data_IF_140667006775
#
_entry.id   IF_140667006775
#
_cell.length_a   1.000
_cell.length_b   1.000
_cell.length_c   1.000
_cell.angle_alpha   90.00
_cell.angle_beta   90.00
_cell.angle_gamma   90.00
#
_symmetry.space_group_name_H-M   'P 1'
#
loop_
_entity.id
_entity.type
_entity.pdbx_description
1 polymer ?
#
# COMPACT_ATOMS: atom_id res chain seq x y z
N UNK A 1 52.04 -3.84 -38.28
CA UNK A 1 52.49 -4.42 -37.15
C UNK A 1 52.16 -2.66 -36.38
N UNK A 2 53.68 -2.06 -36.60
CA UNK A 2 54.03 -1.08 -35.60
C UNK A 2 52.86 0.05 -35.77
N UNK A 3 51.39 0.07 -35.88
CA UNK A 3 50.67 1.36 -36.69
C UNK A 3 49.52 1.05 -35.66
N UNK A 4 49.14 -0.35 -35.37
CA UNK A 4 48.74 -0.82 -34.48
C UNK A 4 49.08 -0.67 -33.00
N UNK A 5 50.34 -1.21 -32.80
CA UNK A 5 50.73 -0.93 -31.57
C UNK A 5 50.79 0.48 -31.08
N UNK A 6 51.06 1.57 -31.72
CA UNK A 6 51.11 2.88 -31.71
C UNK A 6 49.72 3.46 -31.33
N UNK A 7 48.70 2.60 -31.74
CA UNK A 7 47.14 3.17 -31.88
C UNK A 7 46.98 2.46 -30.34
N UNK A 8 47.08 1.14 -29.83
CA UNK A 8 46.87 0.87 -28.73
C UNK A 8 47.57 1.33 -27.42
N UNK A 9 48.63 2.16 -27.55
CA UNK A 9 49.56 2.92 -26.87
C UNK A 9 48.89 4.11 -26.57
N UNK A 10 48.45 4.96 -27.51
CA UNK A 10 47.40 5.86 -27.25
C UNK A 10 46.33 5.68 -26.68
N UNK A 11 45.55 4.52 -26.93
CA UNK A 11 44.43 4.30 -26.04
C UNK A 11 44.59 3.78 -24.83
N UNK A 12 45.78 3.26 -24.48
CA UNK A 12 45.96 2.63 -23.02
C UNK A 12 46.64 4.21 -22.31
N UNK A 13 46.85 5.58 -22.91
CA UNK A 13 47.46 6.54 -22.10
C UNK A 13 46.00 7.50 -21.83
N UNK A 14 45.10 7.64 -23.44
CA UNK A 14 43.74 8.02 -22.99
C UNK A 14 43.00 7.62 -21.97
N UNK A 15 42.70 6.03 -22.22
CA UNK A 15 42.25 5.92 -21.16
C UNK A 15 42.55 5.52 -19.23
N UNK A 16 43.81 5.88 -19.43
CA UNK A 16 44.86 6.10 -17.80
C UNK A 16 44.48 7.99 -17.59
N UNK A 17 44.15 8.44 -18.56
CA UNK A 17 43.84 9.87 -18.38
C UNK A 17 42.54 10.14 -17.94
N UNK A 18 41.73 9.23 -18.40
CA UNK A 18 40.21 9.48 -17.86
C UNK A 18 39.70 9.03 -16.90
N UNK A 19 40.92 7.90 -16.39
CA UNK A 19 40.81 7.15 -15.05
C UNK A 19 41.46 7.45 -13.91
N UNK A 20 42.03 8.95 -14.06
CA UNK A 20 42.78 10.10 -13.56
C UNK A 20 42.01 10.71 -12.96
N UNK A 21 41.31 11.38 -14.19
CA UNK A 21 40.29 12.28 -14.42
C UNK A 21 38.81 12.40 -13.83
N UNK A 22 38.45 10.79 -13.63
CA UNK A 22 37.60 10.12 -12.93
C UNK A 22 37.87 9.92 -11.72
N UNK A 23 38.78 9.92 -11.23
CA UNK A 23 39.44 9.80 -9.50
C UNK A 23 39.50 11.02 -8.84
N UNK A 24 39.78 12.19 -9.85
CA UNK A 24 39.37 13.37 -9.46
C UNK A 24 38.58 14.06 -9.21
N UNK A 25 37.12 13.66 -10.15
CA UNK A 25 36.10 14.05 -9.99
C UNK A 25 35.29 13.58 -8.95
N UNK A 26 35.60 12.29 -8.57
CA UNK A 26 35.18 11.15 -7.19
C UNK A 26 35.94 12.04 -6.25
N UNK A 27 36.90 12.64 -6.13
CA UNK A 27 37.53 13.53 -4.87
C UNK A 27 37.00 15.35 -4.88
N UNK A 28 36.76 15.82 -5.70
CA UNK A 28 36.20 17.51 -6.13
C UNK A 28 34.90 17.24 -5.61
N UNK A 29 34.01 16.63 -5.81
CA UNK A 29 32.83 17.04 -5.83
C UNK A 29 32.16 15.59 -5.51
N UNK A 30 31.69 15.11 -4.37
CA UNK A 30 31.46 13.71 -4.18
C UNK A 30 30.01 13.57 -4.38
N UNK A 31 28.97 14.77 -3.63
CA UNK A 31 27.65 14.87 -4.09
C UNK A 31 27.37 14.56 -5.83
N UNK A 32 28.18 15.27 -6.39
CA UNK A 32 27.30 15.39 -7.84
C UNK A 32 28.05 14.20 -8.30
N UNK A 33 29.08 13.16 -7.84
CA UNK A 33 29.18 12.35 -8.02
C UNK A 33 28.60 10.81 -7.78
N UNK A 34 27.63 10.92 -6.70
CA UNK A 34 26.68 10.26 -6.15
C UNK A 34 25.31 10.45 -7.35
N UNK A 35 25.12 11.36 -7.17
CA UNK A 35 23.78 12.11 -8.22
C UNK A 35 24.04 10.89 -9.48
N UNK A 36 24.86 11.70 -9.89
CA UNK A 36 25.36 10.03 -11.47
C UNK A 36 25.46 9.30 -11.58
N UNK A 37 26.17 8.54 -10.00
CA UNK A 37 25.59 6.73 -9.96
C UNK A 37 24.48 6.57 -10.07
N UNK A 38 23.55 7.28 -9.24
CA UNK A 38 21.69 6.82 -8.62
C UNK A 38 21.31 7.66 -10.45
N UNK A 39 21.68 8.27 -11.06
CA UNK A 39 21.03 8.41 -12.30
C UNK A 39 21.46 7.28 -13.58
N UNK A 40 22.66 6.60 -13.15
CA UNK A 40 22.87 5.73 -14.56
C UNK A 40 22.24 4.22 -13.62
N UNK A 41 22.28 4.28 -12.18
CA UNK A 41 21.41 3.21 -12.16
C UNK A 41 19.89 2.94 -12.87
N UNK A 42 19.38 4.54 -12.58
CA UNK A 42 18.03 4.11 -12.80
C UNK A 42 17.46 4.13 -14.26
N UNK A 43 18.36 4.83 -14.90
CA UNK A 43 18.66 4.07 -16.56
C UNK A 43 18.82 2.77 -17.04
N UNK A 44 19.51 1.94 -15.98
CA UNK A 44 19.55 0.58 -16.52
C UNK A 44 18.54 -0.19 -15.72
N UNK A 45 18.05 0.34 -15.11
CA UNK A 45 17.02 -0.77 -14.32
C UNK A 45 15.35 0.11 -15.10
N UNK A 46 15.48 0.99 -15.80
CA UNK A 46 14.27 1.49 -17.11
C UNK A 46 14.79 0.27 -17.84
N UNK A 47 15.91 0.53 -18.74
CA UNK A 47 16.16 -0.50 -19.53
C UNK A 47 15.95 -2.28 -19.06
N UNK A 48 16.09 -2.07 -18.34
CA UNK A 48 15.76 -3.77 -18.22
C UNK A 48 14.45 -4.03 -18.08
N UNK A 49 13.17 -3.06 -17.36
CA UNK A 49 12.24 -3.03 -17.19
C UNK A 49 11.37 -3.03 -18.66
N UNK A 50 11.85 -2.04 -19.72
CA UNK A 50 11.19 -2.10 -21.10
C UNK A 50 11.56 -3.62 -21.83
N UNK A 51 12.91 -3.78 -21.50
CA UNK A 51 12.72 -4.90 -22.41
C UNK A 51 11.86 -6.17 -22.06
N UNK A 52 12.04 -6.56 -20.16
CA UNK A 52 11.02 -7.26 -19.51
C UNK A 52 9.77 -7.71 -20.34
N UNK A 53 8.98 -5.74 -20.03
CA UNK A 53 7.95 -5.85 -20.42
C UNK A 53 7.74 -6.48 -22.34
N UNK A 54 8.48 -5.87 -22.96
CA UNK A 54 9.09 -6.87 -24.68
C UNK A 54 8.95 -8.19 -24.12
N UNK A 55 9.62 -8.55 -23.47
CA UNK A 55 9.89 -10.28 -23.56
C UNK A 55 8.46 -11.05 -23.10
N UNK A 56 7.33 -9.76 -22.03
CA UNK A 56 6.39 -10.67 -21.92
C UNK A 56 5.32 -10.27 -22.88
N UNK A 57 5.55 -9.11 -23.59
CA UNK A 57 4.50 -8.72 -24.78
C UNK A 57 4.80 -9.99 -25.93
N UNK A 58 5.73 -10.56 -26.02
CA UNK A 58 6.85 -11.54 -27.23
C UNK A 58 6.08 -13.06 -26.57
N UNK A 59 5.81 -13.41 -25.41
CA UNK A 59 5.53 -14.43 -25.21
C UNK A 59 4.26 -14.96 -24.99
N UNK A 60 3.39 -13.45 -25.02
CA UNK A 60 1.64 -13.44 -24.88
C UNK A 60 1.42 -14.19 -26.39
N UNK A 61 0.71 -14.90 -26.64
CA UNK A 61 0.23 -15.76 -27.64
C UNK A 61 -0.87 -14.34 -28.66
N UNK A 62 -1.52 -13.44 -28.25
CA UNK A 62 -2.43 -12.60 -28.31
C UNK A 62 -1.77 -11.34 -28.78
N UNK A 63 -0.76 -10.76 -28.43
CA UNK A 63 -0.08 -9.59 -28.51
C UNK A 63 0.23 -8.97 -29.44
N UNK A 64 -0.20 -7.39 -29.47
CA UNK A 64 -0.87 -6.81 -31.10
C UNK A 64 1.18 -6.73 -31.51
N UNK A 65 2.16 -6.83 -30.91
CA UNK A 65 3.42 -6.32 -30.97
C UNK A 65 3.69 -8.39 -31.56
N UNK A 66 3.35 -9.47 -30.97
CA UNK A 66 3.27 -10.78 -32.35
C UNK A 66 2.58 -10.64 -33.16
N UNK A 67 1.67 -10.21 -33.20
CA UNK A 67 0.63 -10.14 -34.61
C UNK A 67 1.23 -9.12 -35.52
N UNK A 68 2.32 -7.54 -35.27
CA UNK A 68 3.02 -6.87 -36.22
C UNK A 68 3.98 -7.38 -36.43
N UNK A 69 4.76 -8.61 -35.66
CA UNK A 69 6.36 -9.56 -35.70
C UNK A 69 5.84 -10.31 -36.74
N UNK A 70 4.98 -11.16 -37.14
CA UNK A 70 4.02 -12.15 -37.84
C UNK A 70 4.30 -11.35 -39.04
N UNK A 71 3.54 -10.16 -39.46
CA UNK A 71 3.04 -9.47 -40.08
C UNK A 71 4.23 -8.69 -41.12
N UNK A 72 5.71 -8.65 -40.31
CA UNK A 72 6.94 -8.39 -41.02
C UNK A 72 7.72 -9.46 -41.22
N UNK A 73 7.26 -10.44 -39.97
CA UNK A 73 8.19 -11.53 -40.82
C UNK A 73 7.93 -12.13 -42.47
N UNK A 74 6.56 -11.95 -42.00
CA UNK A 74 5.94 -12.53 -43.53
C UNK A 74 5.94 -11.49 -44.84
N UNK A 75 6.35 -10.22 -44.27
CA UNK A 75 6.70 -9.38 -45.30
C UNK A 75 8.51 -9.80 -45.92
N UNK A 76 8.97 -9.89 -45.36
CA UNK A 76 10.82 -10.45 -45.48
C UNK A 76 11.02 -11.78 -45.92
N UNK A 77 9.74 -12.36 -45.73
CA UNK A 77 9.93 -13.80 -46.24
C UNK A 77 9.18 -13.79 -47.95
N UNK A 78 8.55 -13.29 -47.99
CA UNK A 78 7.66 -12.64 -49.32
C UNK A 78 8.03 -12.92 -51.07
N UNK A 79 9.39 -13.30 -50.71
CA UNK A 79 9.81 -13.61 -52.44
C UNK A 79 9.31 -15.02 -52.50
N UNK A 80 8.70 -15.06 -53.77
CA UNK A 80 7.99 -16.22 -54.09
C UNK A 80 6.65 -16.86 -53.55
N UNK A 81 5.85 -17.15 -54.36
CA UNK A 81 4.42 -17.93 -54.19
C UNK A 81 4.71 -19.36 -53.90
N UNK A 82 4.63 -19.45 -52.57
CA UNK A 82 4.37 -20.74 -51.71
C UNK A 82 3.38 -20.50 -50.80
N UNK A 83 2.39 -21.65 -50.76
CA UNK A 83 1.63 -21.77 -49.37
C UNK A 83 2.45 -21.74 -47.76
N UNK A 84 1.84 -21.20 -47.27
CA UNK A 84 2.05 -20.84 -46.06
C UNK A 84 2.77 -22.33 -45.06
N UNK A 85 3.91 -22.22 -45.20
CA UNK A 85 4.48 -23.09 -44.79
C UNK A 85 5.06 -22.78 -42.99
N UNK A 86 5.28 -21.43 -42.73
CA UNK A 86 5.40 -21.01 -41.57
C UNK A 86 5.45 -21.89 -40.82
N UNK A 87 6.63 -22.75 -40.40
CA UNK A 87 6.74 -23.68 -38.92
C UNK A 87 6.83 -25.09 -39.09
N UNK A 88 7.06 -25.33 -40.76
CA UNK A 88 7.34 -26.61 -41.22
C UNK A 88 9.27 -26.75 -41.01
N UNK A 89 9.82 -25.58 -41.65
CA UNK A 89 11.39 -25.54 -41.78
C UNK A 89 11.60 -24.91 -40.20
N UNK A 90 12.44 -25.86 -39.56
CA UNK A 90 13.53 -25.67 -38.52
C UNK A 90 14.49 -24.27 -38.60
N UNK A 91 14.63 -23.31 -39.55
CA UNK A 91 15.02 -22.34 -39.73
C UNK A 91 14.23 -20.87 -39.02
N UNK A 92 12.75 -21.38 -39.33
CA UNK A 92 11.51 -20.44 -38.75
C UNK A 92 12.02 -19.65 -36.85
N UNK A 93 12.67 -21.58 -36.49
CA UNK A 93 12.74 -21.37 -35.11
C UNK A 93 13.99 -20.87 -34.96
N UNK A 94 15.39 -21.00 -35.30
CA UNK A 94 16.23 -20.51 -35.46
C UNK A 94 16.13 -18.67 -35.50
N UNK A 95 15.21 -18.29 -36.08
CA UNK A 95 15.60 -16.52 -36.01
C UNK A 95 14.60 -16.02 -34.16
N UNK A 96 13.51 -17.20 -34.17
CA UNK A 96 13.30 -17.21 -32.82
C UNK A 96 14.00 -17.28 -31.35
N UNK A 97 14.97 -18.28 -31.57
CA UNK A 97 15.99 -18.54 -30.61
C UNK A 97 17.35 -17.26 -30.86
N UNK A 98 17.34 -16.64 -31.98
CA UNK A 98 18.59 -16.10 -32.28
C UNK A 98 17.85 -14.29 -31.71
N UNK A 99 16.97 -14.04 -31.84
CA UNK A 99 16.62 -12.74 -30.94
C UNK A 99 15.91 -12.71 -29.49
N UNK A 100 15.53 -14.42 -28.93
CA UNK A 100 15.71 -14.24 -27.45
C UNK A 100 16.84 -14.52 -26.80
N UNK A 101 17.82 -15.17 -27.52
CA UNK A 101 18.99 -15.28 -26.91
C UNK A 101 19.76 -14.20 -27.09
N UNK A 102 19.23 -12.79 -28.18
CA UNK A 102 20.01 -11.42 -28.08
C UNK A 102 19.53 -10.81 -26.70
N UNK A 103 18.44 -10.86 -26.69
CA UNK A 103 17.51 -10.05 -25.61
C UNK A 103 18.06 -10.84 -24.12
N UNK A 104 18.22 -11.77 -23.60
CA UNK A 104 18.81 -12.60 -22.77
C UNK A 104 19.88 -12.41 -22.39
N UNK A 105 20.81 -12.01 -23.74
CA UNK A 105 22.92 -11.57 -23.20
C UNK A 105 23.04 -10.27 -22.90
N UNK A 106 22.04 -9.52 -23.80
CA UNK A 106 21.62 -7.69 -23.26
C UNK A 106 21.30 -7.94 -21.88
N UNK A 107 20.62 -8.53 -21.17
CA UNK A 107 19.78 -8.50 -19.84
C UNK A 107 20.60 -8.98 -19.20
N UNK A 108 21.47 -10.25 -18.95
CA UNK A 108 22.19 -10.60 -18.41
C UNK A 108 23.58 -8.93 -18.16
N UNK A 109 24.15 -8.84 -19.15
CA UNK A 109 25.21 -7.84 -19.64
C UNK A 109 24.72 -6.66 -18.84
N UNK A 110 23.38 -5.92 -18.68
CA UNK A 110 22.77 -4.82 -17.80
C UNK A 110 22.50 -5.21 -16.57
N UNK A 111 22.34 -6.48 -16.22
CA UNK A 111 22.54 -7.07 -14.68
C UNK A 111 24.00 -6.92 -14.32
N UNK A 112 25.20 -7.33 -14.91
CA UNK A 112 26.29 -7.04 -14.42
C UNK A 112 26.52 -5.78 -13.68
N UNK A 113 26.33 -4.84 -14.63
CA UNK A 113 26.45 -3.24 -14.69
C UNK A 113 25.87 -2.57 -13.87
N UNK A 114 24.71 -2.92 -13.44
CA UNK A 114 23.64 -2.86 -12.53
C UNK A 114 24.05 -2.98 -11.03
N UNK A 115 25.00 -4.44 -10.74
CA UNK A 115 25.09 -5.01 -9.81
C UNK A 115 26.81 -4.06 -8.87
N UNK A 116 27.59 -4.13 -10.41
CA UNK A 116 28.91 -2.86 -10.53
C UNK A 116 28.69 -1.55 -9.67
N UNK A 117 27.38 -0.32 -10.34
CA UNK A 117 26.95 0.22 -9.70
C UNK A 117 26.36 0.35 -8.32
N UNK A 118 25.55 -0.62 -8.18
CA UNK A 118 24.95 -0.55 -6.94
C UNK A 118 26.13 -1.47 -5.91
N UNK A 119 26.49 -2.07 -5.84
CA UNK A 119 28.18 -1.86 -4.91
C UNK A 119 28.70 -0.84 -4.88
N UNK A 120 29.35 -0.45 -5.37
CA UNK A 120 29.79 1.63 -5.76
C UNK A 120 29.02 2.08 -4.97
N UNK A 121 27.81 2.09 -5.17
CA UNK A 121 26.57 3.00 -4.31
C UNK A 121 26.72 2.70 -2.52
N UNK A 122 26.76 1.38 -2.78
CA UNK A 122 26.20 0.91 -0.92
C UNK A 122 28.12 1.25 -0.25
N UNK A 123 29.40 1.39 -0.86
CA UNK A 123 30.47 1.74 -0.37
C UNK A 123 30.57 3.32 0.10
N UNK A 124 29.80 4.16 -0.95
CA UNK A 124 29.78 5.37 -0.85
C UNK A 124 28.45 6.02 0.14
N UNK A 125 27.35 5.40 -0.05
CA UNK A 125 26.06 5.90 0.71
C UNK A 125 25.62 4.88 1.78
N UNK A 126 25.42 4.82 2.78
CA UNK A 126 25.79 4.20 4.22
C UNK A 126 23.77 4.20 4.12
N UNK A 127 23.24 5.31 3.74
CA UNK A 127 21.82 5.47 3.38
C UNK A 127 21.15 5.13 2.45
N UNK A 128 21.78 4.30 1.23
CA UNK A 128 21.35 3.64 -0.38
C UNK A 128 20.43 2.75 0.24
N UNK A 129 20.57 1.53 0.76
CA UNK A 129 19.57 1.11 0.85
C UNK A 129 18.17 1.36 1.37
N UNK A 130 18.02 2.45 2.38
CA UNK A 130 16.67 3.16 2.90
C UNK A 130 16.30 3.91 1.80
N UNK A 131 17.28 4.50 1.08
CA UNK A 131 16.84 5.42 -0.19
C UNK A 131 16.02 4.81 -1.66
N UNK A 132 16.90 2.97 -2.06
CA UNK A 132 16.09 2.67 -2.54
C UNK A 132 14.68 1.42 -2.26
N UNK A 133 15.22 1.22 -1.31
CA UNK A 133 13.34 1.04 -0.40
C UNK A 133 12.29 1.83 -0.82
N UNK A 134 12.50 3.29 -0.40
CA UNK A 134 11.53 4.56 -0.44
C UNK A 134 11.21 4.50 -2.14
N UNK A 135 12.18 4.49 -3.10
CA UNK A 135 12.21 4.49 -4.07
C UNK A 135 11.28 3.40 -4.75
N UNK A 136 11.62 1.85 -4.58
CA UNK A 136 10.84 0.71 -5.08
C UNK A 136 9.69 0.92 -4.27
N UNK A 137 9.13 1.66 -3.44
CA UNK A 137 7.93 1.23 -2.37
C UNK A 137 6.62 1.14 -3.25
N UNK A 138 5.79 0.73 -4.11
CA UNK A 138 4.78 0.45 -3.73
C UNK A 138 4.47 0.13 -1.69
N UNK A 139 4.27 1.24 -1.34
CA UNK A 139 4.34 0.87 0.25
C UNK A 139 4.14 -0.10 1.08
N UNK A 140 3.03 -0.73 0.54
CA UNK A 140 2.93 -1.96 0.95
C UNK A 140 3.22 -3.48 0.90
N UNK A 141 3.98 -3.45 0.34
CA UNK A 141 5.71 -4.57 -0.10
C UNK A 141 6.07 -4.85 1.66
N UNK A 142 5.56 -5.56 2.29
CA UNK A 142 6.40 -5.93 3.73
C UNK A 142 7.19 -7.06 3.27
N UNK A 143 8.31 -6.69 3.09
CA UNK A 143 9.64 -7.37 2.71
C UNK A 143 9.75 -8.16 4.17
N UNK A 144 9.33 -9.42 3.82
CA UNK A 144 9.74 -10.79 5.23
C UNK A 144 10.91 -10.40 5.85
N UNK A 145 12.34 -9.87 5.36
CA UNK A 145 13.37 -9.96 6.00
C UNK A 145 13.70 -8.55 7.57
N UNK A 146 13.02 -8.11 7.75
CA UNK A 146 13.24 -6.92 7.98
C UNK A 146 12.31 -7.25 9.70
N UNK A 147 12.94 -6.70 10.53
CA UNK A 147 12.48 -6.88 12.27
C UNK A 147 11.56 -5.62 12.46
N UNK A 148 10.98 -4.87 11.75
CA UNK A 148 10.28 -4.17 11.61
C UNK A 148 9.00 -4.23 10.52
N UNK A 149 7.70 -3.60 11.44
CA UNK A 149 6.49 -3.59 10.35
C UNK A 149 6.36 -2.41 10.24
N UNK A 150 6.39 -1.79 9.14
CA UNK A 150 6.27 -0.28 8.49
C UNK A 150 4.54 -0.06 8.33
N UNK A 151 3.90 0.56 8.72
CA UNK A 151 2.42 1.00 8.85
C UNK A 151 2.42 2.52 8.10
N UNK A 152 1.36 2.52 7.57
CA UNK A 152 0.82 3.39 6.42
C UNK A 152 -0.23 3.54 6.39
N UNK A 153 -1.55 3.65 5.58
CA UNK A 153 -2.82 3.59 5.27
C UNK A 153 -3.44 3.15 6.75
N UNK A 154 -3.09 1.61 6.81
CA UNK A 154 -3.30 0.85 8.26
C UNK A 154 -3.85 1.75 9.73
N UNK A 155 -2.70 2.31 9.82
CA UNK A 155 -3.34 3.56 11.23
C UNK A 155 -4.59 4.54 11.16
N UNK A 156 -4.84 4.26 9.73
CA UNK A 156 -6.57 5.22 9.45
C UNK A 156 -7.43 4.32 8.69
N UNK A 157 -7.16 3.38 8.45
CA UNK A 157 -7.99 2.48 7.66
C UNK A 157 -8.74 1.34 8.88
N UNK A 158 -8.26 1.09 9.87
CA UNK A 158 -8.60 0.34 11.18
C UNK A 158 -9.82 0.82 11.51
N UNK A 159 -9.77 2.33 11.92
CA UNK A 159 -10.30 3.21 12.29
C UNK A 159 -11.63 3.90 11.31
N UNK A 160 -11.73 3.65 10.34
CA UNK A 160 -12.38 4.22 9.60
C UNK A 160 -14.19 2.59 9.13
N UNK A 161 -13.34 1.98 9.71
CA UNK A 161 -14.43 0.59 10.25
C UNK A 161 -16.05 1.09 10.42
N UNK A 162 -16.01 2.19 11.80
CA UNK A 162 -16.64 3.11 12.66
C UNK A 162 -17.47 3.34 11.55
N UNK A 163 -17.42 3.64 10.47
CA UNK A 163 -18.05 4.54 9.25
C UNK A 163 -18.54 3.50 8.24
N UNK A 164 -17.41 2.72 8.24
CA UNK A 164 -17.39 1.89 6.57
C UNK A 164 -17.17 0.53 7.55
N UNK A 165 -18.54 -0.15 8.33
CA UNK A 165 -18.00 -1.60 8.25
C UNK A 165 -17.44 -2.33 6.81
N UNK A 166 -17.95 -2.04 5.61
CA UNK A 166 -17.85 -3.08 4.91
C UNK A 166 -16.21 -3.18 4.06
N UNK A 167 -15.23 -2.10 4.57
CA UNK A 167 -14.23 -2.25 4.58
C UNK A 167 -13.41 -3.91 5.17
N UNK A 168 -13.91 -4.38 6.18
CA UNK A 168 -13.54 -5.46 6.12
C UNK A 168 -14.62 -6.70 5.74
N UNK A 169 -15.67 -6.38 4.79
CA UNK A 169 -16.66 -7.56 4.71
C UNK A 169 -17.71 -7.73 5.60
N UNK A 170 -18.02 -6.61 6.75
CA UNK A 170 -19.11 -6.62 7.87
C UNK A 170 -20.41 -6.12 6.93
N UNK A 171 -21.25 -6.51 6.60
CA UNK A 171 -22.72 -5.91 5.81
C UNK A 171 -23.44 -5.26 6.78
N UNK A 172 -22.96 -4.03 7.24
CA UNK A 172 -23.90 -3.28 8.85
C UNK A 172 -23.46 -1.81 8.27
N UNK A 173 -24.55 -1.20 8.69
CA UNK A 173 -24.46 0.21 8.39
C UNK A 173 -23.36 1.08 8.70
N UNK A 174 -22.61 2.02 9.07
CA UNK A 174 -21.32 3.10 9.95
C UNK A 174 -22.43 3.39 11.02
N UNK A 175 -22.12 4.18 11.76
CA UNK A 175 -22.28 4.92 12.83
C UNK A 175 -23.43 6.25 12.01
N UNK A 176 -23.22 7.02 11.11
CA UNK A 176 -23.53 7.74 10.75
C UNK A 176 -25.34 7.79 10.16
N UNK A 177 -25.17 6.14 9.72
CA UNK A 177 -26.15 5.97 8.89
C UNK A 177 -27.16 5.17 10.07
N UNK A 178 -26.53 4.46 10.97
CA UNK A 178 -27.63 3.87 12.40
C UNK A 178 -28.03 5.14 13.24
N UNK A 179 -27.84 6.24 13.25
CA UNK A 179 -28.33 7.39 13.43
C UNK A 179 -29.52 7.96 12.71
N UNK A 180 -29.83 7.82 11.76
CA UNK A 180 -30.55 8.30 10.44
C UNK A 180 -31.40 7.46 10.95
N UNK A 181 -31.29 5.75 11.87
CA UNK A 181 -32.64 4.66 11.92
C UNK A 181 -33.66 5.38 13.12
N UNK A 182 -32.68 6.48 14.26
CA UNK A 182 -33.31 6.89 14.78
C UNK A 182 -35.32 7.37 14.72
N UNK A 183 -35.89 7.26 15.66
CA UNK A 183 -36.76 7.33 16.00
C UNK A 183 -37.35 9.35 15.46
N UNK A 184 -38.11 9.03 14.20
CA UNK A 184 -38.58 10.53 13.64
C UNK A 184 -38.92 11.81 14.74
N UNK A 185 -38.60 12.61 14.29
CA UNK A 185 -39.33 14.00 15.37
C UNK A 185 -38.15 14.09 16.74
N UNK A 186 -37.91 13.31 17.16
CA UNK A 186 -36.75 13.14 18.60
C UNK A 186 -35.29 14.17 17.93
N UNK A 187 -34.91 13.60 16.78
CA UNK A 187 -33.58 14.22 16.15
C UNK A 187 -33.15 14.80 16.43
N UNK A 188 -33.35 16.53 16.34
CA UNK A 188 -33.00 17.88 16.54
C UNK A 188 -32.43 17.68 18.39
N UNK A 189 -33.14 17.40 19.08
CA UNK A 189 -33.00 17.29 20.84
C UNK A 189 -32.22 16.29 21.30
N UNK A 190 -31.81 14.89 20.53
CA UNK A 190 -30.90 13.80 20.78
C UNK A 190 -29.63 14.21 20.22
N UNK A 191 -29.26 15.00 18.48
CA UNK A 191 -28.49 15.64 17.87
C UNK A 191 -27.64 16.72 18.64
N UNK A 192 -28.38 17.15 19.54
CA UNK A 192 -27.70 18.37 20.31
C UNK A 192 -27.06 17.58 22.30
N UNK A 193 -27.25 16.17 21.97
CA UNK A 193 -26.82 15.77 23.29
C UNK A 193 -26.28 14.46 22.89
N UNK A 194 -25.32 14.60 21.86
CA UNK A 194 -24.29 13.29 21.77
C UNK A 194 -23.10 13.18 22.68
N UNK A 195 -23.51 12.01 23.67
CA UNK A 195 -21.94 11.78 24.49
C UNK A 195 -21.33 10.50 23.87
N UNK A 196 -20.05 10.96 23.52
CA UNK A 196 -19.47 9.65 22.62
C UNK A 196 -18.63 8.95 24.36
N UNK A 197 -18.72 7.66 24.54
CA UNK A 197 -18.03 6.64 25.50
C UNK A 197 -17.80 4.96 24.92
N UNK A 198 -16.89 4.82 25.93
CA UNK A 198 -16.22 3.49 25.21
C UNK A 198 -14.51 3.69 25.24
N UNK A 199 -13.97 2.91 24.54
CA UNK A 199 -12.44 2.50 24.25
C UNK A 199 -12.93 3.74 22.96
N UNK A 200 -13.45 3.15 21.65
CA UNK A 200 -13.53 3.78 20.48
C UNK A 200 -13.78 5.14 20.35
N UNK A 201 -13.93 5.90 21.61
CA UNK A 201 -13.89 7.49 21.29
C UNK A 201 -12.77 8.12 22.31
N UNK A 202 -11.77 7.42 22.30
CA UNK A 202 -9.96 7.51 22.37
C UNK A 202 -9.50 7.58 20.87
N UNK A 203 -10.31 7.32 20.57
CA UNK A 203 -9.73 7.85 18.67
C UNK A 203 -9.47 8.75 18.46
N UNK A 204 -8.62 9.14 17.99
CA UNK A 204 -8.34 10.50 17.42
C UNK A 204 -9.02 11.14 16.12
N UNK A 205 -9.62 12.23 16.39
CA UNK A 205 -10.29 13.05 15.52
C UNK A 205 -11.55 12.39 15.12
N UNK A 206 -12.63 11.29 16.44
CA UNK A 206 -13.63 10.39 15.48
C UNK A 206 -14.82 11.92 16.16
N UNK A 207 -14.36 12.62 17.12
CA UNK A 207 -15.22 13.34 17.28
C UNK A 207 -15.95 14.57 16.09
N UNK A 208 -14.47 15.17 15.46
CA UNK A 208 -14.79 15.86 14.38
C UNK A 208 -14.68 15.09 13.17
N UNK A 209 -14.20 13.71 12.69
CA UNK A 209 -15.04 13.31 12.01
C UNK A 209 -16.40 13.00 12.03
N UNK A 210 -17.48 12.35 12.89
CA UNK A 210 -18.85 12.34 12.89
C UNK A 210 -19.17 14.04 13.07
N UNK A 211 -19.01 14.86 13.68
CA UNK A 211 -19.78 15.82 13.67
C UNK A 211 -19.55 16.62 11.79
N UNK A 212 -18.81 16.44 11.39
CA UNK A 212 -18.48 16.72 10.40
C UNK A 212 -19.75 16.00 8.97
N UNK A 213 -19.46 14.56 9.58
CA UNK A 213 -20.66 13.50 8.64
C UNK A 213 -22.47 14.17 9.04
N UNK A 214 -22.59 14.10 10.36
CA UNK A 214 -23.60 14.88 11.14
C UNK A 214 -24.24 15.96 9.75
N UNK A 215 -22.96 16.88 10.31
CA UNK A 215 -23.62 18.14 9.63
C UNK A 215 -24.19 18.12 8.13
N UNK A 216 -23.36 17.68 7.39
CA UNK A 216 -23.83 17.13 5.88
C UNK A 216 -25.41 16.68 5.87
N UNK A 217 -25.69 15.97 6.58
CA UNK A 217 -27.19 15.32 7.08
C UNK A 217 -28.15 15.68 7.45
N UNK A 218 -28.12 16.84 8.49
CA UNK A 218 -29.08 17.28 8.89
C UNK A 218 -28.72 19.09 9.29
N UNK A 219 -30.29 19.47 9.29
CA UNK A 219 -30.01 21.10 9.43
C UNK A 219 -30.71 21.59 10.55
N UNK A 220 -29.69 20.98 11.77
CA UNK A 220 -29.80 21.55 13.05
C UNK A 220 -28.27 21.31 13.78
N UNK A 221 -28.21 22.38 14.53
CA UNK A 221 -27.15 22.26 15.59
C UNK A 221 -27.30 21.37 16.11
N UNK A 222 -25.50 20.68 16.20
CA UNK A 222 -25.12 19.43 16.57
C UNK A 222 -23.82 19.83 17.79
N UNK A 223 -24.27 19.04 18.68
CA UNK A 223 -23.46 19.06 20.03
C UNK A 223 -22.99 17.96 19.86
N UNK A 224 -21.29 17.42 20.15
CA UNK A 224 -21.01 16.42 20.44
C UNK A 224 -19.79 16.27 21.58
N UNK A 225 -20.10 15.46 22.33
CA UNK A 225 -18.98 15.68 23.99
C UNK A 225 -18.43 14.17 24.14
N UNK A 226 -17.19 13.99 24.09
CA UNK A 226 -16.00 12.97 24.73
C UNK A 226 -16.44 12.86 25.88
N UNK A 227 -16.70 11.99 26.78
CA UNK A 227 -16.89 11.96 28.17
C UNK A 227 -15.63 12.03 28.71
N UNK A 228 -15.54 13.03 29.77
CA UNK A 228 -14.31 13.15 30.63
C UNK A 228 -13.20 11.82 30.52
N UNK A 229 -13.89 10.70 31.12
CA UNK A 229 -12.68 9.39 31.04
C UNK A 229 -13.64 8.62 30.20
N UNK A 230 -14.18 8.21 29.17
CA UNK A 230 -15.08 8.03 28.38
C UNK A 230 -14.52 6.20 28.65
N UNK A 231 -13.83 5.69 29.17
CA UNK A 231 -13.51 3.92 29.69
C UNK A 231 -14.23 3.27 30.65
N UNK A 232 -13.89 4.37 31.95
CA UNK A 232 -14.43 4.19 33.48
C UNK A 232 -15.62 5.09 33.58
N UNK A 233 -15.78 5.97 32.68
CA UNK A 233 -17.10 6.63 32.82
C UNK A 233 -18.18 5.85 33.26
N UNK A 234 -18.83 4.99 32.18
CA UNK A 234 -20.11 4.12 32.73
C UNK A 234 -19.96 3.96 34.25
N UNK A 235 -18.96 3.29 34.30
CA UNK A 235 -18.66 2.88 35.81
C UNK A 235 -18.68 3.95 37.25
N UNK A 236 -17.95 4.84 36.47
CA UNK A 236 -18.01 5.79 37.71
C UNK A 236 -19.54 6.53 37.82
N UNK A 237 -20.10 6.42 36.92
CA UNK A 237 -21.53 7.34 36.45
C UNK A 237 -22.49 6.02 37.47
N UNK A 238 -22.21 4.52 36.90
CA UNK A 238 -23.30 3.94 37.87
C UNK A 238 -23.09 3.84 39.56
N UNK A 239 -21.22 3.71 39.76
CA UNK A 239 -21.56 4.41 41.17
C UNK A 239 -21.74 5.38 41.83
N UNK A 240 -22.06 6.77 40.61
CA UNK A 240 -22.60 7.91 41.24
C UNK A 240 -24.02 7.63 41.50
N UNK A 241 -24.69 7.00 40.85
CA UNK A 241 -26.00 6.91 40.91
C UNK A 241 -26.58 5.74 41.96
N UNK A 242 -25.75 4.60 42.14
CA UNK A 242 -26.34 3.35 42.82
C UNK A 242 -26.05 4.34 44.50
N UNK A 243 -25.02 5.42 44.54
CA UNK A 243 -24.98 6.08 46.26
C UNK A 243 -25.93 6.83 45.96
N UNK A 244 -26.21 7.77 44.85
CA UNK A 244 -27.41 8.86 45.11
C UNK A 244 -29.18 8.28 45.30
N UNK A 245 -29.05 7.07 44.35
CA UNK A 245 -30.84 6.22 44.21
C UNK A 245 -30.77 4.96 45.12
N UNK A 246 -30.15 4.57 46.00
CA UNK A 246 -29.62 3.71 46.86
C UNK A 246 -31.25 3.47 47.25
N UNK A 247 -32.46 3.95 47.84
CA UNK A 247 -33.86 3.68 47.93
C UNK A 247 -34.37 2.99 46.90
N UNK A 248 -34.24 3.67 45.88
CA UNK A 248 -35.25 3.00 44.36
C UNK A 248 -34.35 2.14 44.22
N UNK A 249 -33.04 2.10 44.17
CA UNK A 249 -32.42 0.32 43.34
C UNK A 249 -32.96 -0.17 44.38
N UNK A 250 -33.27 -0.56 45.42
CA UNK A 250 -34.34 -1.66 46.25
C UNK A 250 -35.50 -2.14 45.49
N UNK A 251 -36.52 -0.90 44.80
CA UNK A 251 -37.59 -1.05 43.78
C UNK A 251 -37.45 -2.28 42.90
N UNK A 252 -36.24 -1.81 42.59
CA UNK A 252 -36.22 -2.51 40.94
C UNK A 252 -34.75 -3.47 40.84
N UNK A 253 -34.24 -3.69 42.00
CA UNK A 253 -33.79 -5.03 42.36
C UNK A 253 -34.51 -6.39 42.40
N UNK A 254 -33.92 -6.99 41.69
CA UNK A 254 -34.32 -8.82 42.03
C UNK A 254 -33.71 -9.09 42.76
N UNK A 255 -34.72 -10.15 43.89
CA UNK A 255 -33.98 -10.20 45.25
C UNK A 255 -33.74 -12.17 44.85
N UNK A 256 -33.01 -12.61 45.60
CA UNK A 256 -32.50 -14.02 45.36
C UNK A 256 -34.19 -15.04 45.84
N UNK A 257 -34.84 -14.19 46.56
CA UNK A 257 -36.52 -14.59 46.71
C UNK A 257 -37.15 -14.58 45.33
N UNK A 258 -37.20 -13.52 44.74
CA UNK A 258 -37.87 -13.51 43.49
C UNK A 258 -37.27 -14.26 42.36
N UNK A 259 -35.90 -14.69 42.32
CA UNK A 259 -35.38 -15.41 41.41
C UNK A 259 -35.75 -16.83 41.94
N UNK A 260 -35.77 -17.67 43.31
CA UNK A 260 -36.10 -18.78 43.53
C UNK A 260 -37.87 -18.76 43.16
N UNK A 261 -38.78 -18.18 43.48
CA UNK A 261 -40.08 -18.45 43.07
C UNK A 261 -40.76 -18.08 41.64
N UNK A 262 -39.76 -17.63 41.00
CA UNK A 262 -40.47 -17.08 39.38
C UNK A 262 -39.43 -17.66 38.14
N UNK A 263 -38.13 -17.66 38.94
CA UNK A 263 -37.12 -18.23 38.06
C UNK A 263 -36.78 -17.26 36.77
N UNK A 264 -35.77 -17.85 36.01
CA UNK A 264 -35.39 -17.60 34.58
C UNK A 264 -36.24 -17.17 33.41
N UNK A 265 -36.94 -18.02 33.25
CA UNK A 265 -37.94 -18.19 31.75
C UNK A 265 -38.87 -17.34 31.91
N UNK A 266 -39.61 -16.38 33.05
CA UNK A 266 -40.11 -15.84 33.08
C UNK A 266 -40.06 -14.42 32.98
N UNK A 267 -40.79 -13.91 32.13
CA UNK A 267 -40.69 -12.37 31.85
C UNK A 267 -40.85 -11.54 32.92
N UNK A 268 -41.79 -11.93 33.64
CA UNK A 268 -42.21 -11.31 35.06
C UNK A 268 -41.10 -11.00 36.38
N UNK A 269 -40.07 -11.66 36.20
CA UNK A 269 -39.07 -10.97 36.64
C UNK A 269 -38.11 -9.75 36.67
N UNK A 270 -38.13 -9.51 35.37
CA UNK A 270 -37.49 -8.26 34.86
C UNK A 270 -38.34 -7.05 35.12
N UNK A 271 -37.67 -6.21 36.63
CA UNK A 271 -38.24 -5.10 36.94
C UNK A 271 -37.87 -4.16 35.99
N UNK A 272 -39.14 -3.51 35.49
CA UNK A 272 -39.46 -1.89 34.60
C UNK A 272 -38.15 -0.82 35.42
N UNK A 273 -37.02 -0.47 34.90
CA UNK A 273 -36.37 0.35 35.95
C UNK A 273 -36.85 2.18 34.70
N UNK A 274 -36.55 3.01 35.71
CA UNK A 274 -36.64 4.28 34.93
C UNK A 274 -36.02 5.04 33.98
N UNK A 275 -34.75 4.49 34.08
CA UNK A 275 -33.90 4.82 33.37
C UNK A 275 -33.03 3.59 32.52
#
# INVERSE_FOLDING_TARGET
MHEQALLKKQKNQEFKQLQKDANKFKLEEPEKYLQMLYEKRDRIVLSIQERKKLQQEMNSRNSRFNQKRIQTLAFLGADDKVEDDFGKDDKDWEIYRSVTKEIDSADEKSKYKLQEIEQELKDLDPDFEIKILKSIANVHQLGMNLSQVQLSVDRVRCQEIYFYPNLIGVEQQGLVDMIKLSPKGLDKLLLQNIILTGGGAKTQGIMQRLQKDLISEYDCPIDIKIASDPVFGTWFGMKNFANKYQSMLSQFSISIDDYNEIGTQKWEIFKQHPF
#
